data_IF_933592639249
#
_entry.id   IF_933592639249
#
_cell.length_a   1.000
_cell.length_b   1.000
_cell.length_c   1.000
_cell.angle_alpha   90.00
_cell.angle_beta   90.00
_cell.angle_gamma   90.00
#
_symmetry.space_group_name_H-M   'P 1'
#
loop_
_entity.id
_entity.type
_entity.pdbx_description
1 polymer ?
#
# COMPACT_ATOMS: atom_id res chain seq x y z
N UNK A 1 33.44 -9.19 6.71
CA UNK A 1 32.09 -8.14 5.50
C UNK A 1 31.35 -7.43 6.00
N UNK A 2 29.86 -8.06 6.52
CA UNK A 2 29.17 -7.73 7.49
C UNK A 2 29.32 -6.80 8.13
N UNK A 3 30.56 -6.62 9.32
CA UNK A 3 30.69 -5.53 10.24
C UNK A 3 31.03 -4.29 9.28
N UNK A 4 31.48 -4.00 8.36
CA UNK A 4 32.08 -3.32 7.65
C UNK A 4 30.49 -2.72 6.92
N UNK A 5 29.87 -3.07 6.01
CA UNK A 5 29.07 -2.83 6.09
C UNK A 5 27.87 -1.85 7.04
N UNK A 6 27.70 -2.46 8.11
CA UNK A 6 27.39 -2.24 9.00
C UNK A 6 27.79 -0.95 9.92
N UNK A 7 28.78 -0.50 9.72
CA UNK A 7 29.89 0.69 10.13
C UNK A 7 29.22 1.66 8.31
N UNK A 8 29.46 1.26 7.59
CA UNK A 8 28.55 2.12 6.41
C UNK A 8 27.70 2.68 6.71
N UNK A 9 26.75 1.35 7.16
CA UNK A 9 25.04 2.08 7.49
C UNK A 9 25.16 3.33 7.98
N UNK A 10 26.22 4.18 8.68
CA UNK A 10 26.51 4.98 10.02
C UNK A 10 26.70 6.56 9.28
N UNK A 11 26.86 5.94 7.86
CA UNK A 11 27.87 7.11 6.86
C UNK A 11 26.61 7.83 6.31
N UNK A 12 26.52 8.89 6.38
CA UNK A 12 25.58 10.13 6.26
C UNK A 12 25.98 10.66 4.24
N UNK A 13 27.16 10.39 4.09
CA UNK A 13 27.53 11.08 2.77
C UNK A 13 27.61 9.69 1.59
N UNK A 14 27.11 8.62 1.43
CA UNK A 14 27.46 7.61 0.74
C UNK A 14 26.66 7.30 0.52
N UNK A 15 25.34 7.48 0.07
CA UNK A 15 23.52 6.97 -0.05
C UNK A 15 23.66 6.06 -1.32
N UNK A 16 24.73 6.34 -2.24
CA UNK A 16 24.99 4.80 -3.38
C UNK A 16 25.22 3.77 -2.84
N UNK A 17 26.49 3.95 -2.17
CA UNK A 17 26.81 2.18 -1.47
C UNK A 17 25.88 1.63 -0.56
N UNK A 18 24.82 2.37 0.27
CA UNK A 18 23.40 1.67 0.73
C UNK A 18 22.75 1.04 0.02
N UNK A 19 22.91 1.80 -1.21
CA UNK A 19 21.23 1.36 -2.34
C UNK A 19 22.04 0.03 -3.16
N UNK A 20 23.33 0.13 -2.97
CA UNK A 20 24.09 -1.37 -3.81
C UNK A 20 24.26 -2.21 -2.93
N UNK A 21 24.38 -2.47 -1.47
CA UNK A 21 24.43 -2.92 -0.63
C UNK A 21 22.93 -3.61 -0.31
N UNK A 22 21.97 -2.50 -0.45
CA UNK A 22 20.41 -3.43 -0.08
C UNK A 22 20.01 -4.12 -1.41
N UNK A 23 20.58 -3.70 -2.68
CA UNK A 23 20.22 -4.57 -4.11
C UNK A 23 21.04 -5.93 -4.28
N UNK A 24 21.99 -5.94 -3.62
CA UNK A 24 23.07 -7.45 -3.47
C UNK A 24 23.15 -7.89 -2.38
N UNK A 25 22.44 -8.12 -1.50
CA UNK A 25 22.46 -9.14 -0.46
C UNK A 25 21.79 -10.13 -0.96
N UNK A 26 21.60 -11.32 -0.34
CA UNK A 26 20.24 -12.59 -0.45
C UNK A 26 19.65 -12.28 1.39
N UNK A 27 18.53 -11.87 1.07
CA UNK A 27 17.75 -12.03 2.37
C UNK A 27 17.06 -12.98 2.27
N UNK A 28 17.24 -14.57 1.80
CA UNK A 28 16.16 -15.34 1.56
C UNK A 28 16.42 -16.47 3.00
N UNK A 29 17.44 -16.33 3.94
CA UNK A 29 18.15 -16.84 4.70
C UNK A 29 17.85 -15.97 5.93
N UNK A 30 17.42 -16.06 7.37
CA UNK A 30 18.13 -15.30 8.51
C UNK A 30 19.12 -15.03 8.99
N UNK A 31 19.48 -14.06 9.18
CA UNK A 31 20.93 -13.51 9.72
C UNK A 31 21.07 -12.34 9.45
N UNK A 32 22.60 -11.89 9.24
CA UNK A 32 23.12 -10.69 9.24
C UNK A 32 22.84 -9.59 7.93
N UNK A 33 22.56 -10.34 7.25
CA UNK A 33 22.19 -9.90 5.80
C UNK A 33 20.56 -9.04 6.26
N UNK A 34 19.66 -9.68 6.94
CA UNK A 34 18.30 -8.95 7.28
C UNK A 34 18.49 -8.22 8.30
N UNK A 35 19.77 -8.43 8.94
CA UNK A 35 20.28 -6.92 10.09
C UNK A 35 20.64 -5.83 9.61
N UNK A 36 21.45 -6.10 8.46
CA UNK A 36 21.61 -5.03 7.87
C UNK A 36 20.83 -4.15 7.21
N UNK A 37 19.87 -5.09 6.31
CA UNK A 37 18.62 -4.36 5.50
C UNK A 37 17.64 -3.88 7.12
N UNK A 38 17.42 -3.91 8.21
CA UNK A 38 16.29 -3.62 9.26
C UNK A 38 17.00 -2.23 9.59
N UNK A 39 18.63 -2.72 9.78
CA UNK A 39 19.38 -0.73 10.08
C UNK A 39 19.08 -0.20 9.18
N UNK A 40 19.29 0.00 8.00
CA UNK A 40 18.91 0.69 6.58
C UNK A 40 17.78 1.17 6.54
N UNK A 41 16.71 0.17 6.93
CA UNK A 41 15.36 0.89 6.88
C UNK A 41 15.18 1.94 8.53
N UNK A 42 15.57 1.84 8.90
CA UNK A 42 15.33 2.45 10.35
C UNK A 42 16.42 3.72 10.93
N UNK A 43 17.46 3.78 10.07
CA UNK A 43 18.12 4.33 10.98
C UNK A 43 19.14 5.25 9.73
N UNK A 44 19.03 4.69 8.31
CA UNK A 44 19.60 5.56 7.26
C UNK A 44 18.50 6.92 7.30
N UNK A 45 19.71 7.65 5.96
CA UNK A 45 18.76 8.85 5.46
C UNK A 45 17.59 8.76 4.75
N UNK A 46 16.78 9.73 4.89
CA UNK A 46 15.43 9.20 4.45
C UNK A 46 15.50 8.95 2.71
N UNK A 47 16.27 9.28 1.96
CA UNK A 47 16.81 8.99 0.31
C UNK A 47 17.00 7.02 0.86
N UNK A 48 17.65 7.03 1.34
CA UNK A 48 18.28 5.33 1.60
C UNK A 48 16.65 4.62 2.23
N UNK A 49 16.42 5.16 3.59
CA UNK A 49 14.97 4.57 3.76
C UNK A 49 14.08 4.02 2.65
N UNK A 50 13.80 5.13 2.17
CA UNK A 50 12.82 5.19 0.96
C UNK A 50 12.86 4.43 -0.08
N UNK A 51 14.33 4.46 -0.56
CA UNK A 51 14.99 3.00 -1.60
C UNK A 51 14.74 1.87 -0.73
N UNK A 52 15.06 1.82 0.02
CA UNK A 52 14.96 0.33 0.86
C UNK A 52 13.61 -0.05 1.20
N UNK A 53 12.56 0.49 1.66
CA UNK A 53 11.13 0.20 1.32
C UNK A 53 11.10 -0.03 -0.05
N UNK A 54 11.28 0.53 -0.79
CA UNK A 54 10.89 0.42 -1.92
C UNK A 54 11.52 -0.96 -2.70
N UNK A 55 12.61 -1.37 -2.19
CA UNK A 55 13.00 -2.22 -2.48
C UNK A 55 12.85 -3.99 -1.93
N UNK A 56 11.49 -3.75 -0.87
CA UNK A 56 11.09 -4.80 -0.46
C UNK A 56 10.01 -5.45 -1.06
N UNK A 57 9.29 -4.47 -2.25
CA UNK A 57 8.34 -4.59 -3.56
C UNK A 57 9.03 -5.14 -4.30
N UNK A 58 10.33 -5.42 -4.39
CA UNK A 58 11.30 -6.28 -5.30
C UNK A 58 11.39 -7.78 -4.78
N UNK A 59 11.66 -7.71 -3.58
CA UNK A 59 11.74 -9.11 -2.72
C UNK A 59 10.04 -9.95 -2.80
N UNK A 60 9.52 -8.85 -2.54
CA UNK A 60 8.09 -9.42 -2.60
C UNK A 60 7.76 -10.06 -3.98
N UNK A 61 7.33 -9.27 -4.94
CA UNK A 61 7.48 -9.63 -6.39
C UNK A 61 8.27 -11.17 -7.10
N UNK A 62 9.52 -11.50 -6.38
CA UNK A 62 10.55 -11.95 -7.01
C UNK A 62 10.69 -13.17 -6.05
N UNK A 63 9.22 -13.43 -5.27
CA UNK A 63 9.26 -14.64 -4.33
C UNK A 63 10.02 -14.94 -3.66
N UNK A 64 11.05 -13.91 -3.05
CA UNK A 64 11.30 -14.41 -1.64
C UNK A 64 10.96 -15.48 -0.83
N UNK A 65 11.43 -16.47 -0.52
CA UNK A 65 11.13 -17.11 0.72
C UNK A 65 10.82 -16.66 1.56
N UNK A 66 9.72 -17.43 2.13
CA UNK A 66 9.41 -16.71 4.01
C UNK A 66 8.63 -15.52 3.73
N UNK A 67 8.50 -14.73 2.99
CA UNK A 67 8.45 -13.18 2.54
C UNK A 67 7.68 -12.89 3.73
N UNK A 68 6.53 -13.72 4.26
CA UNK A 68 5.30 -13.01 5.14
C UNK A 68 5.78 -12.96 6.73
N UNK A 69 7.34 -13.55 6.83
CA UNK A 69 7.59 -14.19 8.10
C UNK A 69 8.47 -13.04 8.61
N UNK A 70 9.27 -12.29 7.65
CA UNK A 70 10.06 -11.17 7.97
C UNK A 70 9.59 -10.01 7.00
N UNK A 71 8.93 -9.84 5.97
CA UNK A 71 8.95 -8.71 5.17
C UNK A 71 7.78 -8.25 5.54
N UNK A 72 6.65 -8.85 6.22
CA UNK A 72 5.13 -7.71 6.33
C UNK A 72 5.58 -7.77 7.90
N UNK A 73 6.83 -8.38 8.53
CA UNK A 73 7.12 -6.95 9.98
C UNK A 73 7.75 -5.86 9.53
N UNK A 74 8.87 -6.21 8.54
CA UNK A 74 9.47 -5.17 8.23
C UNK A 74 8.71 -3.36 7.24
N UNK A 75 7.37 -4.06 6.77
CA UNK A 75 6.82 -3.36 6.57
C UNK A 75 5.47 -2.29 7.66
N UNK A 76 5.47 -3.43 8.32
CA UNK A 76 4.35 -3.09 9.50
C UNK A 76 5.28 -1.64 10.46
N UNK A 77 6.37 -2.37 10.12
CA UNK A 77 7.51 -1.32 11.10
C UNK A 77 7.72 -0.07 10.58
N UNK A 78 8.14 0.16 9.16
CA UNK A 78 7.77 0.98 7.78
C UNK A 78 6.84 1.86 8.00
N UNK A 79 5.65 1.54 8.44
CA UNK A 79 4.39 2.07 8.69
C UNK A 79 4.64 3.15 9.36
N UNK A 80 5.28 3.33 10.70
CA UNK A 80 5.36 4.41 11.61
C UNK A 80 6.87 5.31 11.39
N UNK A 81 7.47 4.91 10.09
CA UNK A 81 8.48 5.94 10.00
C UNK A 81 7.90 8.06 10.05
N UNK A 82 8.66 8.45 10.19
CA UNK A 82 8.95 9.60 10.45
C UNK A 82 8.29 10.55 8.90
N UNK A 83 9.17 10.16 8.41
CA UNK A 83 9.07 10.62 6.66
C UNK A 83 7.64 9.83 6.14
N UNK A 84 6.50 11.07 5.64
CA UNK A 84 4.99 10.28 5.48
C UNK A 84 4.94 9.75 3.73
N UNK A 85 6.47 9.90 3.25
CA UNK A 85 6.73 9.38 2.15
C UNK A 85 6.66 7.66 2.32
N UNK A 86 7.58 7.65 3.22
CA UNK A 86 8.31 6.16 3.27
C UNK A 86 6.83 5.02 3.95
N UNK A 87 6.13 6.09 4.96
CA UNK A 87 4.74 5.15 5.58
C UNK A 87 3.93 4.86 4.56
N UNK A 88 3.79 5.78 3.74
CA UNK A 88 2.74 5.58 2.90
C UNK A 88 3.38 4.69 1.19
N UNK A 89 4.38 4.86 0.72
CA UNK A 89 4.78 3.75 0.56
C UNK A 89 5.16 2.13 0.83
N UNK A 90 5.20 2.18 2.39
CA UNK A 90 5.01 0.87 3.06
C UNK A 90 3.91 0.48 2.96
N UNK A 91 2.72 1.34 3.20
CA UNK A 91 1.51 1.33 3.12
C UNK A 91 0.72 0.43 1.31
N UNK A 92 1.15 0.71 0.34
CA UNK A 92 1.04 0.49 -0.66
C UNK A 92 1.43 -0.80 -1.20
N UNK A 93 3.13 -1.27 -0.72
CA UNK A 93 3.51 -2.24 -0.52
C UNK A 93 2.92 -3.73 0.06
N UNK A 94 2.08 -3.16 1.33
CA UNK A 94 1.45 -4.07 1.94
C UNK A 94 -0.17 -4.53 1.29
N UNK A 95 -0.87 -3.20 1.22
CA UNK A 95 -1.97 -3.61 0.07
C UNK A 95 -1.76 -4.07 -1.37
N UNK A 96 -0.64 -4.44 -2.08
CA UNK A 96 -0.23 -5.15 -2.53
C UNK A 96 0.02 -6.51 -2.45
N UNK A 97 0.93 -6.63 -1.12
CA UNK A 97 1.32 -7.53 -0.86
C UNK A 97 0.25 -8.50 -0.06
N UNK A 98 -1.30 -8.07 0.27
CA UNK A 98 -2.12 -8.68 0.79
C UNK A 98 -3.03 -9.08 -0.12
N UNK A 99 -2.88 -9.23 -1.38
CA UNK A 99 -3.22 -10.05 -2.37
C UNK A 99 -3.12 -11.41 -1.95
N UNK A 100 -1.97 -11.82 -1.66
CA UNK A 100 -1.81 -12.82 -1.19
C UNK A 100 -2.29 -13.16 0.26
N UNK A 101 -3.11 -14.64 0.22
CA UNK A 101 -3.91 -15.06 1.85
C UNK A 101 -2.49 -15.76 2.81
N UNK A 102 -1.64 -16.14 2.84
CA UNK A 102 -0.35 -16.13 3.60
C UNK A 102 0.21 -14.34 4.34
N UNK A 103 0.09 -13.56 3.18
CA UNK A 103 0.43 -12.43 3.98
C UNK A 103 -0.34 -11.57 4.58
N UNK A 104 -1.70 -11.66 4.14
CA UNK A 104 -2.63 -11.29 4.67
C UNK A 104 -2.93 -12.02 6.31
N UNK A 105 -2.95 -13.02 6.10
CA UNK A 105 -2.48 -13.75 7.69
C UNK A 105 -1.84 -13.02 8.67
N UNK A 106 -0.50 -13.08 8.15
CA UNK A 106 0.46 -12.62 9.02
C UNK A 106 -0.07 -10.96 9.24
N UNK A 107 -0.56 -10.49 8.68
CA UNK A 107 -0.41 -8.89 8.81
C UNK A 107 -1.91 -9.15 10.18
N UNK A 108 -2.77 -10.03 9.89
CA UNK A 108 -4.04 -9.83 10.74
C UNK A 108 -3.17 -10.44 12.32
N UNK A 109 -2.19 -11.22 12.36
CA UNK A 109 -1.55 -11.63 13.49
C UNK A 109 -0.86 -10.51 14.02
N UNK A 110 -0.13 -9.68 13.55
CA UNK A 110 0.43 -8.63 13.62
C UNK A 110 -0.44 -7.00 14.36
N UNK A 111 -1.51 -7.09 13.90
CA UNK A 111 -2.52 -6.31 14.39
C UNK A 111 -2.23 -5.12 14.25
N UNK A 112 -1.56 -3.92 13.42
CA UNK A 112 -1.07 -2.38 13.28
C UNK A 112 -2.25 -1.72 13.45
N UNK A 113 -1.59 -0.46 14.05
CA UNK A 113 -2.34 0.61 13.30
C UNK A 113 -2.43 1.32 12.51
N UNK A 114 -3.87 1.13 11.69
CA UNK A 114 -3.90 1.58 10.03
C UNK A 114 -4.79 2.40 10.35
N UNK A 115 -5.49 2.73 11.45
CA UNK A 115 -6.47 3.34 11.32
C UNK A 115 -6.07 5.40 11.41
N UNK A 116 -4.94 5.37 11.46
CA UNK A 116 -3.98 7.12 11.34
C UNK A 116 -3.99 7.06 9.97
N UNK A 117 -3.44 6.57 9.06
CA UNK A 117 -3.11 6.40 7.61
C UNK A 117 -3.85 6.70 7.03
N UNK A 118 -5.22 7.44 7.22
CA UNK A 118 -6.00 8.37 6.31
C UNK A 118 -6.76 6.89 5.49
N UNK A 119 -7.42 7.03 4.28
CA UNK A 119 -8.37 6.04 3.49
C UNK A 119 -7.72 5.33 3.47
N UNK A 120 -6.11 5.06 2.64
CA UNK A 120 -5.81 4.48 2.20
C UNK A 120 -5.76 3.13 3.00
N UNK A 121 -4.90 3.96 4.61
CA UNK A 121 -5.44 2.59 5.42
C UNK A 121 -6.78 2.09 5.90
N UNK A 122 -7.42 2.86 5.93
CA UNK A 122 -8.68 2.50 6.41
C UNK A 122 -9.32 1.18 5.28
N UNK A 123 -8.62 1.35 3.79
CA UNK A 123 -8.89 0.51 2.58
C UNK A 123 -8.31 -0.83 2.81
N UNK A 124 -6.55 -0.85 3.47
CA UNK A 124 -5.90 -1.80 4.22
C UNK A 124 -7.13 -2.55 4.90
N UNK A 125 -7.10 -1.96 6.17
CA UNK A 125 -8.07 -2.43 7.16
C UNK A 125 -9.10 -3.49 6.90
N UNK A 126 -10.01 -2.76 5.65
CA UNK A 126 -11.08 -3.59 5.35
C UNK A 126 -10.83 -4.70 4.72
N UNK A 127 -9.66 -5.26 4.50
CA UNK A 127 -9.18 -6.42 3.82
C UNK A 127 -9.17 -7.67 4.83
N UNK A 128 -9.25 -6.89 5.95
CA UNK A 128 -8.88 -7.92 7.03
C UNK A 128 -10.54 -8.71 7.42
N UNK A 129 -11.37 -7.82 6.93
CA UNK A 129 -13.35 -8.41 6.88
C UNK A 129 -13.20 -9.81 6.08
N UNK A 130 -12.10 -10.28 4.91
CA UNK A 130 -12.13 -11.07 4.09
C UNK A 130 -11.99 -12.14 4.57
N UNK A 131 -11.26 -12.57 6.16
CA UNK A 131 -11.25 -13.71 6.78
C UNK A 131 -12.11 -13.90 7.80
N UNK A 132 -12.29 -14.76 8.04
CA UNK A 132 -12.63 -14.92 9.61
C UNK A 132 -12.45 -14.66 10.60
N UNK A 133 -10.56 -14.92 10.46
CA UNK A 133 -10.29 -14.51 11.64
C UNK A 133 -9.93 -12.92 12.17
N UNK A 134 -9.36 -12.11 11.09
CA UNK A 134 -9.78 -10.56 10.69
C UNK A 134 -10.98 -10.34 11.04
N UNK A 135 -12.02 -10.74 10.47
CA UNK A 135 -13.39 -10.51 10.98
C UNK A 135 -13.72 -10.77 12.39
N UNK A 136 -13.38 -11.25 13.02
CA UNK A 136 -13.67 -11.70 14.37
C UNK A 136 -13.04 -10.70 15.22
N UNK A 137 -11.73 -10.58 14.77
CA UNK A 137 -11.11 -9.34 15.57
C UNK A 137 -11.73 -8.07 15.35
N UNK A 138 -12.12 -7.57 14.26
CA UNK A 138 -12.75 -6.43 14.14
C UNK A 138 -13.92 -6.30 14.95
N UNK A 139 -15.04 -7.39 15.25
CA UNK A 139 -16.18 -7.44 15.11
C UNK A 139 -16.29 -7.39 16.72
N UNK A 140 -15.55 -7.97 17.55
CA UNK A 140 -15.00 -7.91 19.09
C UNK A 140 -15.04 -6.36 19.23
N UNK A 141 -14.64 -5.76 18.50
CA UNK A 141 -14.14 -4.27 18.95
C UNK A 141 -15.10 -3.15 18.65
N UNK A 142 -16.13 -3.54 17.99
CA UNK A 142 -17.31 -2.92 17.37
C UNK A 142 -17.36 -2.06 15.84
N UNK A 143 -16.11 -2.51 15.45
CA UNK A 143 -15.55 -2.05 14.13
C UNK A 143 -16.41 -2.01 12.59
N UNK A 144 -17.17 -3.41 13.06
CA UNK A 144 -18.06 -3.47 11.78
C UNK A 144 -18.94 -3.15 11.74
N UNK A 145 -19.61 -2.95 12.69
CA UNK A 145 -21.15 -2.01 13.09
C UNK A 145 -20.92 -0.49 12.99
N UNK A 146 -19.81 0.60 13.39
CA UNK A 146 -19.29 1.40 12.89
C UNK A 146 -19.25 1.62 11.31
N UNK A 147 -18.46 1.10 10.78
CA UNK A 147 -18.39 0.80 9.63
C UNK A 147 -19.62 0.60 8.55
N UNK A 148 -20.41 -0.16 8.89
CA UNK A 148 -21.52 -0.66 8.55
C UNK A 148 -22.40 0.97 7.95
N UNK A 149 -22.77 1.25 9.24
CA UNK A 149 -23.06 2.62 9.13
C UNK A 149 -22.28 4.11 8.46
N UNK A 150 -21.36 3.91 8.42
CA UNK A 150 -20.47 4.69 7.74
C UNK A 150 -20.59 4.80 6.53
N UNK A 151 -20.38 3.63 5.96
CA UNK A 151 -20.24 3.11 4.58
C UNK A 151 -21.85 3.68 3.86
N UNK A 152 -22.83 2.81 4.58
CA UNK A 152 -24.62 3.62 4.00
C UNK A 152 -24.74 4.81 4.01
N UNK A 153 -24.18 5.77 5.24
CA UNK A 153 -24.40 7.56 5.03
C UNK A 153 -23.50 7.96 4.26
N UNK A 154 -22.50 7.44 3.80
CA UNK A 154 -21.04 9.05 3.20
C UNK A 154 -20.29 8.02 2.45
N UNK A 155 -20.10 6.75 2.42
CA UNK A 155 -18.65 5.97 2.18
C UNK A 155 -19.06 5.75 0.79
N UNK A 156 -20.36 5.26 0.60
CA UNK A 156 -20.79 4.45 -0.72
C UNK A 156 -20.26 5.70 -1.92
N UNK A 157 -21.22 6.64 -1.60
CA UNK A 157 -20.74 7.97 -2.13
C UNK A 157 -19.44 8.00 -2.66
N UNK A 158 -19.15 8.10 -1.80
CA UNK A 158 -17.24 8.44 -1.60
C UNK A 158 -16.49 7.68 -2.64
N UNK A 159 -16.49 6.49 -2.43
CA UNK A 159 -16.19 5.38 -3.23
C UNK A 159 -16.18 5.16 -4.59
N UNK A 160 -17.40 5.78 -5.24
CA UNK A 160 -17.73 6.54 -6.94
C UNK A 160 -16.34 7.44 -6.93
N UNK A 161 -16.59 8.33 -6.03
CA UNK A 161 -15.86 9.42 -6.24
C UNK A 161 -14.43 9.12 -6.66
N UNK A 162 -13.59 7.97 -5.43
CA UNK A 162 -12.43 7.47 -5.48
C UNK A 162 -12.18 6.69 -6.82
N UNK A 163 -13.09 5.94 -7.04
CA UNK A 163 -12.89 4.67 -8.45
C UNK A 163 -12.70 6.11 -10.01
N UNK A 164 -13.55 7.25 -10.05
CA UNK A 164 -13.41 7.86 -10.82
C UNK A 164 -12.27 8.79 -10.68
N UNK A 165 -11.73 9.32 -10.12
CA UNK A 165 -10.41 9.77 -9.76
C UNK A 165 -9.63 9.27 -10.02
N UNK A 166 -9.29 7.84 -10.17
CA UNK A 166 -8.26 6.56 -10.42
C UNK A 166 -8.62 6.62 -12.10
N UNK A 167 -9.47 6.53 -12.50
CA UNK A 167 -9.73 6.44 -13.33
C UNK A 167 -9.41 7.33 -14.43
N UNK A 168 -9.52 8.68 -13.67
CA UNK A 168 -9.52 9.68 -14.53
C UNK A 168 -8.28 10.42 -14.38
N UNK A 169 -7.48 9.74 -13.53
CA UNK A 169 -5.69 10.13 -13.51
C UNK A 169 -5.07 8.88 -14.41
N UNK A 170 -5.32 7.80 -14.48
CA UNK A 170 -5.01 6.93 -15.49
C UNK A 170 -5.25 6.84 -17.08
N UNK A 171 -6.58 7.17 -17.07
CA UNK A 171 -7.13 7.70 -18.76
C UNK A 171 -7.32 8.82 -19.39
N UNK A 172 -6.93 10.00 -18.61
CA UNK A 172 -7.28 11.00 -19.42
C UNK A 172 -5.76 12.13 -18.80
N UNK A 173 -5.88 13.77 -18.74
CA UNK A 173 -5.20 14.09 -18.41
C UNK A 173 -5.25 14.95 -17.64
N UNK A 174 -6.34 14.47 -16.65
CA UNK A 174 -6.60 14.84 -15.25
C UNK A 174 -5.39 14.76 -13.79
N UNK A 175 -5.15 15.29 -13.57
CA UNK A 175 -4.42 15.85 -12.30
C UNK A 175 -4.74 16.22 -11.07
N UNK A 176 -4.97 15.52 -9.87
CA UNK A 176 -5.87 16.24 -8.55
C UNK A 176 -4.81 17.05 -8.15
N UNK A 177 -5.44 18.29 -8.00
CA UNK A 177 -4.62 19.72 -7.48
C UNK A 177 -4.07 19.36 -6.09
N UNK A 178 -2.75 19.71 -5.84
CA UNK A 178 -2.33 19.22 -4.27
C UNK A 178 -2.39 20.51 -3.44
N UNK A 179 -2.53 20.02 -2.02
CA UNK A 179 -3.61 21.19 -1.19
C UNK A 179 -3.13 22.55 -1.55
N UNK A 180 -4.21 23.20 -1.90
CA UNK A 180 -4.07 24.99 -1.97
C UNK A 180 -3.98 25.27 -3.11
N UNK A 181 -4.09 24.90 -4.59
CA UNK A 181 -4.12 25.13 -5.70
C UNK A 181 -5.88 24.68 -6.45
N UNK A 182 -6.33 25.94 -6.31
CA UNK A 182 -8.00 25.62 -7.22
C UNK A 182 -7.63 25.08 -8.32
N UNK A 183 -6.86 25.26 -9.51
CA UNK A 183 -6.30 25.17 -10.75
C UNK A 183 -6.42 23.66 -11.20
N UNK A 184 -7.08 23.34 -11.29
CA UNK A 184 -7.14 21.51 -12.42
C UNK A 184 -6.21 21.69 -13.55
N UNK A 185 -4.91 21.30 -13.43
CA UNK A 185 -3.86 21.25 -14.16
C UNK A 185 -4.11 20.25 -15.17
N UNK A 186 -4.34 20.73 -16.37
CA UNK A 186 -4.09 20.13 -17.68
C UNK A 186 -2.96 19.55 -17.96
N UNK A 187 -2.61 18.81 -17.94
CA UNK A 187 -0.77 18.24 -18.16
C UNK A 187 -0.93 18.32 -19.78
N UNK A 188 -0.24 19.25 -20.48
CA UNK A 188 0.25 18.94 -21.68
C UNK A 188 1.09 17.91 -22.17
N UNK A 189 1.94 17.26 -20.86
CA UNK A 189 1.73 16.21 -21.15
C UNK A 189 0.53 15.31 -21.87
N UNK A 190 -0.24 15.18 -22.87
CA UNK A 190 -0.34 14.25 -23.32
C UNK A 190 0.19 12.65 -22.91
N UNK A 191 -0.44 11.56 -22.60
CA UNK A 191 -0.17 9.76 -22.51
C UNK A 191 1.18 10.43 -23.58
N UNK A 192 2.37 9.51 -23.05
CA UNK A 192 3.71 9.27 -23.71
C UNK A 192 4.52 9.53 -23.74
N UNK A 193 4.64 10.94 -23.55
CA UNK A 193 6.08 11.45 -24.34
C UNK A 193 6.94 12.14 -22.69
N UNK A 194 7.77 11.49 -21.61
CA UNK A 194 8.99 11.86 -20.96
C UNK A 194 10.47 12.38 -22.01
N UNK A 195 10.22 13.12 -22.76
CA UNK A 195 11.46 13.59 -23.19
C UNK A 195 12.66 14.00 -22.29
N UNK A 196 13.46 13.13 -22.01
CA UNK A 196 14.39 13.43 -21.41
C UNK A 196 15.78 13.48 -22.01
N UNK A 197 16.17 14.68 -21.75
CA UNK A 197 17.25 15.20 -22.28
C UNK A 197 18.72 14.72 -21.78
N UNK A 198 19.62 13.77 -22.12
CA UNK A 198 20.70 13.66 -22.38
C UNK A 198 21.39 13.53 -23.40
N UNK A 199 22.30 14.47 -23.57
CA UNK A 199 23.39 14.76 -24.31
C UNK A 199 22.50 14.46 -25.44
N UNK A 200 22.23 15.88 -26.42
CA UNK A 200 22.09 16.35 -27.82
C UNK A 200 21.08 15.25 -28.25
N UNK A 201 20.24 14.26 -27.35
CA UNK A 201 19.72 13.45 -28.47
C UNK A 201 18.06 12.93 -27.40
N UNK A 202 17.12 13.50 -28.02
CA UNK A 202 15.70 12.57 -27.22
C UNK A 202 15.67 11.27 -27.52
N UNK A 203 15.39 11.40 -26.22
CA UNK A 203 14.70 9.61 -26.45
C UNK A 203 13.56 9.49 -25.69
N UNK A 204 12.32 9.13 -26.31
CA UNK A 204 10.54 8.56 -25.36
C UNK A 204 10.75 7.49 -25.32
N UNK A 205 10.41 7.77 -23.72
CA UNK A 205 10.14 6.60 -23.04
C UNK A 205 8.49 6.55 -22.98
N UNK A 206 7.77 5.62 -23.85
CA UNK A 206 6.33 5.17 -23.24
C UNK A 206 6.49 4.54 -21.88
N UNK A 207 5.69 5.56 -21.24
CA UNK A 207 5.05 5.27 -19.97
C UNK A 207 4.07 4.44 -20.25
N UNK A 208 4.11 3.15 -19.48
CA UNK A 208 3.71 2.09 -19.56
C UNK A 208 2.02 2.81 -18.94
N UNK A 209 0.77 2.03 -19.99
CA UNK A 209 -0.02 2.08 -18.94
C UNK A 209 -0.52 1.97 -17.75
N UNK A 210 -1.19 3.22 -16.50
CA UNK A 210 -0.71 2.92 -15.14
C UNK A 210 -1.89 1.09 -15.15
N UNK A 211 -2.06 0.67 -14.15
CA UNK A 211 -2.86 -0.30 -13.61
C UNK A 211 -3.79 0.19 -12.52
N UNK A 212 -5.16 0.15 -13.01
CA UNK A 212 -5.91 0.41 -12.19
C UNK A 212 -6.69 -0.36 -11.62
N UNK A 213 -6.73 -0.45 -10.52
CA UNK A 213 -6.87 -1.92 -9.35
C UNK A 213 -7.83 -1.23 -8.95
N UNK A 214 -9.05 -2.00 -8.58
CA UNK A 214 -10.06 -1.69 -8.23
C UNK A 214 -10.39 -1.68 -6.76
N UNK A 215 -10.54 -0.70 -5.91
CA UNK A 215 -10.41 -0.40 -4.48
C UNK A 215 -11.23 -1.34 -3.73
N UNK A 216 -10.71 -1.16 -2.67
CA UNK A 216 -11.35 -2.17 -1.60
C UNK A 216 -12.82 -1.81 -1.35
N UNK A 217 -13.66 -2.38 -1.24
CA UNK A 217 -15.35 -2.05 -0.76
C UNK A 217 -15.42 -2.95 0.16
N UNK A 218 -16.58 -2.26 1.19
CA UNK A 218 -16.28 -3.09 2.77
C UNK A 218 -17.10 -4.13 2.15
N UNK A 219 -18.63 -3.98 1.37
CA UNK A 219 -19.32 -5.13 0.99
C UNK A 219 -18.66 -6.11 0.72
N UNK A 220 -18.00 -6.07 -0.27
CA UNK A 220 -17.44 -7.11 -1.35
C UNK A 220 -16.35 -7.53 0.13
N UNK A 221 -15.88 -7.26 0.74
CA UNK A 221 -15.09 -8.08 1.82
C UNK A 221 -15.52 -8.77 2.61
N UNK A 222 -16.99 -7.98 2.97
CA UNK A 222 -18.06 -8.63 4.42
C UNK A 222 -18.53 -10.36 3.14
N UNK A 223 -18.69 -10.26 2.00
CA UNK A 223 -19.19 -11.51 1.78
C UNK A 223 -18.58 -13.03 1.06
N UNK A 224 -17.26 -12.33 1.52
CA UNK A 224 -16.20 -13.42 1.29
C UNK A 224 -16.33 -15.28 2.44
N UNK A 225 -17.06 -14.86 3.37
CA UNK A 225 -17.32 -15.78 4.18
C UNK A 225 -18.73 -15.41 4.98
N UNK A 226 -19.39 -16.86 5.13
CA UNK A 226 -20.89 -16.75 5.43
C UNK A 226 -21.66 -15.92 6.58
N UNK A 227 -20.35 -15.64 7.39
CA UNK A 227 -20.52 -14.98 8.70
C UNK A 227 -20.86 -13.19 8.70
N UNK A 228 -20.31 -13.14 7.31
CA UNK A 228 -19.85 -12.00 7.17
C UNK A 228 -21.32 -11.31 6.39
N UNK A 229 -21.43 -11.77 5.18
CA UNK A 229 -22.80 -11.99 4.34
C UNK A 229 -23.70 -12.21 5.05
N UNK A 230 -24.11 -13.41 6.05
CA UNK A 230 -25.47 -13.04 6.91
C UNK A 230 -26.00 -11.90 7.85
N UNK A 231 -24.63 -11.45 8.15
CA UNK A 231 -24.30 -9.88 8.99
C UNK A 231 -25.22 -9.45 8.23
N UNK A 232 -24.45 -9.35 6.74
CA UNK A 232 -24.93 -7.83 5.87
C UNK A 232 -26.25 -8.13 5.25
N UNK A 233 -26.91 -9.09 5.41
CA UNK A 233 -27.99 -9.88 5.20
C UNK A 233 -29.60 -9.39 6.22
N UNK A 234 -29.09 -9.35 7.18
CA UNK A 234 -30.04 -8.75 8.34
C UNK A 234 -30.01 -7.14 8.73
N UNK A 235 -29.18 -7.04 8.08
CA UNK A 235 -28.82 -5.03 7.85
C UNK A 235 -30.01 -4.27 6.86
N UNK A 236 -30.64 -5.38 6.39
CA UNK A 236 -31.56 -5.00 5.05
C UNK A 236 -31.30 -4.17 4.02
N UNK A 237 -29.68 -3.87 3.94
CA UNK A 237 -29.00 -2.92 3.34
C UNK A 237 -29.54 -2.97 1.90
N UNK A 238 -29.78 -4.39 1.18
CA UNK A 238 -29.83 -4.94 -0.39
C UNK A 238 -31.14 -4.66 -0.21
N UNK A 239 -31.88 -4.56 0.03
CA UNK A 239 -33.17 -4.56 -0.01
C UNK A 239 -33.46 -2.91 -0.67
N UNK A 240 -33.31 -1.63 0.55
CA UNK A 240 -32.81 -0.43 -0.57
C UNK A 240 -32.40 -0.16 -1.78
N UNK A 241 -30.68 -1.09 -1.65
CA UNK A 241 -30.11 -0.57 -3.10
C UNK A 241 -31.05 -1.40 -4.15
N UNK A 242 -31.60 -2.45 -3.99
CA UNK A 242 -32.09 -2.70 -4.88
C UNK A 242 -33.44 -2.14 -5.56
N UNK A 243 -33.80 -1.26 -4.42
CA UNK A 243 -34.74 -0.24 -4.97
C UNK A 243 -34.40 1.01 -5.93
N UNK A 244 -33.05 1.61 -4.99
CA UNK A 244 -32.42 3.13 -5.96
C UNK A 244 -32.13 1.98 -7.59
N UNK A 245 -32.16 1.36 -7.68
CA UNK A 245 -31.79 0.73 -8.82
C UNK A 245 -32.89 1.08 -10.09
N UNK A 246 -33.89 0.24 -9.25
CA UNK A 246 -35.44 -0.21 -10.32
C UNK A 246 -36.28 1.26 -10.30
#
# INVERSE_FOLDING_TARGET
VFQCLLNLCSLKNQDHLLKLTVSSLDYSRDGLARVILSKILTAATDACRLYATKHLRVLLRANVEFFNNWGIELLVTQLHDKNKTISSEALDILDEACEDKANLHALIQMKPALSHLGDKGLLLLLRFLSIPKGFSYLNERGYVAKQLEKWHREYNSKYVDLIEEQLNEALTTYRKPVDGDNYVRRSNQSIFKLAKRYSNHLYYTRLQRPHVYLPIHLYGQLVHHKTGCHLLEVQNIITELCRNVR
#
